data_IF_190488640847
#
_entry.id   IF_190488640847
#
_cell.length_a   1.000
_cell.length_b   1.000
_cell.length_c   1.000
_cell.angle_alpha   90.00
_cell.angle_beta   90.00
_cell.angle_gamma   90.00
#
_symmetry.space_group_name_H-M   'P 1'
#
loop_
_entity.id
_entity.type
_entity.pdbx_description
1 polymer ?
#
# COMPACT_ATOMS: atom_id res chain seq x y z
N UNK A 1 -19.67 14.68 5.56
CA UNK A 1 -20.19 13.60 4.77
C UNK A 1 -19.55 12.43 4.69
N UNK A 2 -19.48 11.08 5.18
CA UNK A 2 -18.78 10.33 5.46
C UNK A 2 -18.45 9.85 4.21
N UNK A 3 -16.52 9.51 4.47
CA UNK A 3 -16.15 9.17 3.52
C UNK A 3 -16.15 8.20 2.99
N UNK A 4 -16.01 8.51 1.34
CA UNK A 4 -16.45 7.47 -0.21
C UNK A 4 -15.48 6.25 0.41
N UNK A 5 -15.51 5.49 1.39
CA UNK A 5 -15.02 4.04 1.33
C UNK A 5 -15.18 3.69 -0.02
N UNK A 6 -14.45 3.25 -0.93
CA UNK A 6 -15.07 2.76 -2.25
C UNK A 6 -15.74 1.13 -2.11
N UNK A 7 -17.26 1.08 -2.43
CA UNK A 7 -17.80 -0.19 -2.65
C UNK A 7 -17.06 -1.38 -2.28
N UNK A 8 -17.27 -2.28 -1.83
CA UNK A 8 -16.98 -3.62 -2.14
C UNK A 8 -17.09 -4.69 -2.89
N UNK A 9 -17.95 -4.56 -3.84
CA UNK A 9 -18.33 -5.09 -4.93
C UNK A 9 -17.80 -4.07 -6.20
N UNK A 10 -16.70 -3.11 -6.10
CA UNK A 10 -16.15 -2.32 -7.24
C UNK A 10 -14.79 -3.27 -6.75
N UNK A 11 -14.29 -3.64 -5.78
CA UNK A 11 -13.32 -4.59 -5.54
C UNK A 11 -13.10 -5.44 -6.35
N UNK A 12 -14.09 -5.94 -6.97
CA UNK A 12 -14.03 -7.19 -7.70
C UNK A 12 -13.94 -6.59 -9.62
N UNK A 13 -13.87 -5.37 -10.03
CA UNK A 13 -13.26 -4.72 -10.99
C UNK A 13 -11.87 -4.48 -10.93
N UNK A 14 -11.08 -4.08 -9.81
CA UNK A 14 -10.12 -4.22 -9.39
C UNK A 14 -9.17 -5.39 -9.49
N UNK A 15 -9.47 -6.35 -9.59
CA UNK A 15 -8.81 -7.77 -9.85
C UNK A 15 -8.92 -8.27 -11.65
N UNK A 16 -9.41 -7.56 -12.14
CA UNK A 16 -9.67 -8.11 -13.17
C UNK A 16 -8.52 -8.49 -14.34
N UNK A 17 -8.03 -9.32 -15.06
CA UNK A 17 -7.46 -9.49 -15.92
C UNK A 17 -6.28 -8.69 -16.74
N UNK A 18 -7.44 -7.46 -17.30
CA UNK A 18 -6.64 -6.91 -17.78
C UNK A 18 -5.88 -5.88 -17.13
N UNK A 19 -6.52 -5.55 -15.73
CA UNK A 19 -5.45 -4.51 -14.89
C UNK A 19 -4.32 -4.88 -14.73
N UNK A 20 -3.53 -6.31 -14.94
CA UNK A 20 -2.44 -6.87 -14.85
C UNK A 20 -1.54 -6.22 -16.21
N UNK A 21 -2.25 -5.82 -17.15
CA UNK A 21 -1.23 -5.21 -18.27
C UNK A 21 -1.31 -3.86 -18.59
N UNK A 22 -1.89 -3.35 -17.39
CA UNK A 22 -1.43 -1.91 -17.41
C UNK A 22 -0.64 -1.62 -16.01
N UNK A 23 -1.26 -2.61 -14.57
CA UNK A 23 -0.70 -2.00 -13.44
C UNK A 23 0.30 -3.65 -12.94
N UNK A 24 1.26 -4.10 -13.99
CA UNK A 24 1.86 -5.53 -13.26
C UNK A 24 2.41 -5.31 -12.14
N UNK A 25 2.20 -5.73 -11.38
CA UNK A 25 2.84 -5.70 -9.84
C UNK A 25 4.44 -6.26 -9.74
N UNK A 26 4.97 -7.24 -10.69
CA UNK A 26 6.25 -7.30 -10.74
C UNK A 26 6.80 -6.49 -11.58
N UNK A 27 6.68 -5.47 -12.44
CA UNK A 27 7.37 -4.19 -13.20
C UNK A 27 7.24 -3.63 -12.41
N UNK A 28 6.10 -3.08 -11.57
CA UNK A 28 5.99 -2.41 -10.63
C UNK A 28 7.04 -2.22 -9.24
N UNK A 29 6.90 -3.18 -8.64
CA UNK A 29 7.63 -3.64 -7.13
C UNK A 29 8.82 -4.19 -7.14
N UNK A 30 9.07 -5.19 -8.47
CA UNK A 30 10.19 -6.27 -8.41
C UNK A 30 11.47 -5.29 -8.16
N UNK A 31 11.77 -3.90 -8.40
CA UNK A 31 13.07 -3.17 -8.18
C UNK A 31 13.00 -2.80 -6.56
N UNK A 32 11.84 -3.34 -5.85
CA UNK A 32 11.21 -2.37 -4.40
C UNK A 32 11.40 -3.72 -3.20
N UNK A 33 10.61 -4.48 -3.74
CA UNK A 33 10.17 -6.21 -3.10
C UNK A 33 11.23 -7.29 -3.26
N UNK A 34 12.07 -7.52 -2.14
CA UNK A 34 12.99 -8.52 -2.42
C UNK A 34 12.30 -9.96 -0.92
N UNK A 35 13.49 -11.43 -1.39
CA UNK A 35 13.16 -11.94 -0.14
C UNK A 35 13.33 -11.60 1.12
N UNK A 36 12.49 -12.39 2.06
CA UNK A 36 12.60 -12.25 3.23
C UNK A 36 12.73 -10.64 4.22
N UNK A 37 11.96 -9.96 3.16
CA UNK A 37 11.28 -8.68 3.57
C UNK A 37 9.91 -8.73 4.56
N UNK A 38 10.21 -7.57 5.14
CA UNK A 38 8.71 -6.81 5.83
C UNK A 38 7.54 -5.92 5.10
N UNK A 39 6.70 -6.25 4.09
CA UNK A 39 5.79 -5.36 2.89
C UNK A 39 5.21 -4.91 4.05
N UNK A 40 4.68 -3.38 3.89
CA UNK A 40 3.48 -3.03 4.94
C UNK A 40 2.69 -2.31 3.44
N UNK A 41 0.92 -3.16 3.08
CA UNK A 41 0.57 -2.17 2.17
C UNK A 41 -0.70 -2.03 2.99
N UNK A 42 -1.38 -1.11 2.45
CA UNK A 42 -2.26 0.10 2.95
C UNK A 42 -3.39 0.16 2.15
N UNK A 43 -5.22 -1.03 2.17
CA UNK A 43 -5.73 -0.62 1.14
C UNK A 43 -5.63 -2.03 0.46
N UNK A 44 -5.24 -2.84 0.96
CA UNK A 44 -4.76 -4.20 -0.49
C UNK A 44 -6.27 -4.74 -1.06
N UNK A 45 -7.14 -4.02 -0.84
CA UNK A 45 -8.85 -4.50 -1.40
C UNK A 45 -8.63 -6.19 -0.98
N UNK A 46 -9.04 -6.50 -2.56
CA UNK A 46 -8.87 -8.44 -2.76
C UNK A 46 -7.86 -8.62 -3.07
N UNK A 47 -5.97 -7.84 -2.86
CA UNK A 47 -5.06 -8.20 -3.11
C UNK A 47 -4.43 -8.40 -4.47
N UNK A 48 -4.58 -7.82 -5.09
CA UNK A 48 -3.98 -7.58 -6.40
C UNK A 48 -2.72 -7.28 -6.46
N UNK A 49 -1.90 -6.60 -5.57
CA UNK A 49 -0.81 -6.04 -5.24
C UNK A 49 0.12 -7.62 -4.15
N UNK A 50 -1.48 -7.70 -3.28
CA UNK A 50 -0.44 -8.66 -2.25
C UNK A 50 -0.03 -9.88 -2.51
N UNK A 51 -0.81 -10.70 -3.15
CA UNK A 51 -0.27 -12.00 -3.75
C UNK A 51 0.37 -11.98 -4.46
N UNK A 52 1.26 -11.06 -5.52
CA UNK A 52 2.50 -10.76 -6.01
C UNK A 52 2.95 -10.78 -4.93
N UNK A 53 3.24 -9.73 -4.39
CA UNK A 53 4.40 -9.06 -2.82
C UNK A 53 4.67 -10.41 -1.76
N UNK A 54 3.43 -11.12 -1.76
CA UNK A 54 3.89 -12.19 -0.43
C UNK A 54 4.84 -13.41 -1.43
N UNK A 55 4.71 -13.69 -2.73
CA UNK A 55 5.46 -14.09 -3.66
C UNK A 55 6.69 -14.09 -3.55
N UNK A 56 7.10 -12.73 -4.03
CA UNK A 56 8.05 -11.93 -3.59
C UNK A 56 8.92 -12.23 -2.51
N UNK A 57 8.74 -11.74 -1.26
CA UNK A 57 9.16 -11.79 -0.01
C UNK A 57 9.33 -13.12 0.11
N UNK A 58 9.20 -14.46 -0.45
CA UNK A 58 9.16 -15.71 -0.01
C UNK A 58 8.63 -16.07 1.27
N UNK A 59 9.37 -17.20 2.16
CA UNK A 59 8.86 -18.23 3.07
C UNK A 59 8.96 -17.39 4.29
N UNK A 60 10.46 -16.45 3.61
CA UNK A 60 11.54 -15.69 5.15
C UNK A 60 10.65 -14.48 5.30
N UNK A 61 9.97 -13.95 4.59
CA UNK A 61 9.34 -12.66 4.11
C UNK A 61 7.82 -12.69 4.87
N UNK A 62 7.13 -11.03 4.81
CA UNK A 62 6.18 -11.21 5.03
C UNK A 62 5.37 -9.96 4.78
N UNK A 63 3.91 -9.69 3.95
CA UNK A 63 3.20 -8.77 3.44
C UNK A 63 2.06 -8.29 4.71
N UNK A 64 2.25 -7.60 5.55
CA UNK A 64 1.07 -7.05 6.26
C UNK A 64 0.19 -6.30 5.53
N UNK A 65 -0.87 -6.45 5.60
CA UNK A 65 -1.72 -5.82 4.50
C UNK A 65 -2.98 -5.27 5.65
N UNK A 66 -3.14 -4.09 5.91
CA UNK A 66 -4.03 -3.34 6.67
C UNK A 66 -5.14 -2.74 5.65
N UNK A 67 -6.45 -2.89 6.13
CA UNK A 67 -7.78 -2.09 5.23
C UNK A 67 -9.11 -1.76 6.73
N UNK A 68 -9.39 -1.02 6.36
CA UNK A 68 -10.61 -0.75 7.02
C UNK A 68 -11.89 -1.70 7.36
N UNK A 69 -11.91 -2.41 5.70
CA UNK A 69 -12.91 -2.86 5.10
C UNK A 69 -12.53 -4.57 5.86
N UNK A 70 -12.98 -4.83 6.72
CA UNK A 70 -12.96 -6.76 6.91
C UNK A 70 -13.24 -7.60 5.97
N UNK A 71 -14.46 -7.08 5.08
CA UNK A 71 -14.97 -8.09 3.73
C UNK A 71 -13.74 -8.07 2.79
N UNK A 72 -13.10 -6.97 2.40
CA UNK A 72 -12.18 -6.64 1.80
C UNK A 72 -11.05 -8.00 2.11
N UNK A 73 -10.39 -7.83 3.18
CA UNK A 73 -9.29 -8.93 4.36
C UNK A 73 -9.86 -10.31 3.49
N UNK A 74 -11.32 -10.71 4.30
CA UNK A 74 -11.63 -11.78 4.05
C UNK A 74 -11.50 -12.44 2.65
N UNK A 75 -11.47 -11.37 1.38
CA UNK A 75 -12.05 -12.02 0.37
C UNK A 75 -10.11 -12.16 -0.28
N UNK A 76 -9.12 -11.35 0.53
CA UNK A 76 -7.69 -10.87 0.25
C UNK A 76 -7.35 -12.66 0.51
N UNK A 77 -7.68 -13.25 1.79
CA UNK A 77 -7.52 -14.41 2.99
C UNK A 77 -7.79 -15.83 2.00
N UNK A 78 -9.06 -16.02 1.75
CA UNK A 78 -9.42 -16.90 0.71
C UNK A 78 -8.80 -17.10 -0.37
N UNK A 79 -8.80 -16.04 -0.89
CA UNK A 79 -7.50 -16.15 -2.58
C UNK A 79 -6.01 -16.44 -1.79
N UNK A 80 -5.43 -15.85 -1.05
CA UNK A 80 -4.21 -16.29 -0.09
C UNK A 80 -4.24 -17.79 0.03
N UNK A 81 -4.95 -18.35 0.94
CA UNK A 81 -5.48 -19.61 0.95
C UNK A 81 -5.70 -20.43 -0.02
N UNK A 82 -6.17 -20.15 -1.38
CA UNK A 82 -6.06 -20.91 -2.56
C UNK A 82 -5.18 -20.62 -3.73
N UNK A 83 -4.45 -19.92 -3.04
CA UNK A 83 -2.43 -20.00 -3.54
C UNK A 83 -1.87 -20.24 -2.79
N UNK A 84 -1.71 -21.01 -1.98
CA UNK A 84 -0.92 -21.37 -0.80
C UNK A 84 -0.16 -21.01 -0.45
N UNK A 85 -0.27 -19.64 -0.04
CA UNK A 85 0.73 -17.98 0.50
C UNK A 85 0.00 -17.70 1.65
N UNK A 86 -0.75 -18.09 1.72
CA UNK A 86 -1.43 -17.37 3.01
C UNK A 86 -0.89 -17.27 5.05
N UNK A 87 0.49 -18.38 4.97
CA UNK A 87 1.54 -18.16 6.09
C UNK A 87 2.03 -16.97 5.32
N UNK A 88 2.26 -16.21 4.78
CA UNK A 88 3.00 -15.13 4.08
C UNK A 88 2.70 -13.48 4.39
N UNK A 89 1.19 -13.84 4.56
CA UNK A 89 0.11 -12.42 5.03
C UNK A 89 -0.33 -12.44 5.92
N UNK A 90 -0.35 -11.00 6.50
CA UNK A 90 -0.87 -10.69 7.67
C UNK A 90 -1.73 -9.53 7.54
N UNK A 91 -3.43 -10.20 7.64
CA UNK A 91 -4.33 -9.38 7.48
C UNK A 91 -4.68 -8.68 8.73
N UNK A 92 -4.88 -6.98 8.95
CA UNK A 92 -5.41 -6.61 9.93
C UNK A 92 -6.32 -5.40 9.80
N UNK A 93 -7.88 -5.43 10.34
CA UNK A 93 -8.38 -4.07 10.61
C UNK A 93 -8.22 -3.30 11.24
N UNK A 94 -7.82 -2.26 10.40
CA UNK A 94 -7.46 -0.53 11.29
C UNK A 94 -8.86 -0.01 11.32
N UNK A 95 -8.31 1.51 12.00
CA UNK A 95 -9.26 2.30 12.45
C UNK A 95 -9.17 3.29 10.72
N UNK A 96 -10.46 4.45 10.49
CA UNK A 96 -10.15 5.23 9.47
C UNK A 96 -9.38 6.79 9.89
N UNK A 97 -8.81 6.03 11.27
CA UNK A 97 -7.44 7.27 11.62
C UNK A 97 -6.06 6.90 12.11
N UNK A 98 -5.90 5.82 12.22
CA UNK A 98 -5.00 4.79 12.49
C UNK A 98 -4.87 3.52 11.95
N UNK A 99 -3.44 3.27 11.25
CA UNK A 99 -3.24 1.74 10.56
C UNK A 99 -3.15 0.48 11.89
N UNK A 100 -2.88 1.43 12.99
CA UNK A 100 -2.75 0.24 14.31
C UNK A 100 -1.69 -0.36 14.10
N UNK A 101 -0.62 -0.41 13.97
CA UNK A 101 1.11 -0.77 13.52
C UNK A 101 1.91 -0.22 14.40
N UNK A 102 2.03 0.62 15.34
CA UNK A 102 3.01 0.57 16.52
C UNK A 102 3.85 -0.92 16.40
N UNK A 103 3.30 -1.86 16.59
CA UNK A 103 3.86 -2.91 16.94
C UNK A 103 4.75 -3.12 15.58
N UNK A 104 4.98 -2.36 14.56
CA UNK A 104 5.53 -2.87 13.24
C UNK A 104 6.65 -1.36 13.01
N UNK A 105 7.07 -0.64 14.47
CA UNK A 105 7.73 0.40 14.54
C UNK A 105 9.40 0.00 14.01
N UNK A 106 9.80 0.46 13.13
CA UNK A 106 11.32 0.48 12.47
C UNK A 106 11.54 -0.92 11.85
N UNK A 107 10.41 -1.93 11.53
CA UNK A 107 10.41 -3.43 10.99
C UNK A 107 10.15 -3.30 9.42
N UNK A 108 9.24 -2.64 9.00
CA UNK A 108 8.47 -2.23 7.64
C UNK A 108 10.19 -2.32 6.47
N UNK A 109 10.58 -3.31 5.60
CA UNK A 109 11.41 -2.78 4.45
C UNK A 109 10.91 -1.84 3.49
N UNK A 110 9.55 -1.86 3.40
CA UNK A 110 8.96 -1.17 1.80
C UNK A 110 7.74 -1.22 2.53
N UNK A 111 6.56 0.04 2.00
CA UNK A 111 5.49 0.30 1.82
C UNK A 111 4.73 0.78 0.91
N UNK A 112 3.28 0.33 0.52
CA UNK A 112 2.32 -0.12 -0.76
C UNK A 112 1.39 0.91 -0.24
N UNK A 113 1.01 2.26 -0.67
CA UNK A 113 -0.15 2.89 -0.78
C UNK A 113 -0.39 3.29 -2.38
N UNK A 114 -1.39 2.48 -2.85
CA UNK A 114 -2.15 2.52 -4.29
C UNK A 114 -3.35 2.36 -4.53
N UNK A 115 -3.70 3.80 -4.94
CA UNK A 115 -5.08 3.97 -5.13
C UNK A 115 -6.17 3.98 -4.10
N UNK A 116 -5.96 4.97 -2.79
CA UNK A 116 -6.23 4.40 -1.29
C UNK A 116 -6.12 5.93 -0.61
N UNK A 117 -4.91 6.91 -0.63
CA UNK A 117 -4.96 7.78 0.12
C UNK A 117 -5.74 8.82 0.09
N UNK A 118 -6.29 8.89 -1.47
CA UNK A 118 -7.90 10.22 -1.65
C UNK A 118 -9.15 9.69 -1.03
N UNK A 119 -9.20 8.32 -0.32
CA UNK A 119 -9.90 8.15 0.62
C UNK A 119 -9.87 8.17 2.01
N UNK A 120 -8.77 8.75 2.04
CA UNK A 120 -8.19 8.58 3.75
C UNK A 120 -8.48 9.91 4.09
N UNK A 121 -9.45 9.98 5.48
CA UNK A 121 -10.36 10.85 6.16
C UNK A 121 -8.59 12.03 6.44
N UNK A 122 -7.89 11.32 6.95
CA UNK A 122 -6.36 11.55 8.27
C UNK A 122 -5.38 11.62 7.05
N UNK A 123 -5.08 11.88 6.35
CA UNK A 123 -3.77 11.97 5.03
C UNK A 123 -2.01 12.07 5.93
N UNK A 124 -2.27 13.00 7.37
CA UNK A 124 -1.12 13.19 8.34
C UNK A 124 -0.98 12.25 9.21
N UNK A 125 -2.04 11.80 9.63
CA UNK A 125 -1.81 10.40 10.77
C UNK A 125 -1.37 9.11 9.54
N UNK A 126 -2.10 8.81 8.91
CA UNK A 126 -1.66 7.99 7.50
C UNK A 126 -0.19 8.09 7.32
N UNK A 127 -0.18 8.77 7.04
CA UNK A 127 1.85 9.20 6.73
C UNK A 127 2.75 9.34 8.02
N UNK A 128 2.52 8.98 9.36
CA UNK A 128 3.00 9.01 10.22
C UNK A 128 3.39 7.72 10.74
N UNK A 129 1.83 6.77 10.51
CA UNK A 129 2.26 5.99 11.15
C UNK A 129 2.93 4.42 9.62
N UNK A 130 2.64 5.49 8.59
CA UNK A 130 3.30 4.48 7.90
C UNK A 130 5.55 5.06 8.21
N UNK A 131 5.63 5.95 8.26
CA UNK A 131 6.75 6.47 8.81
C UNK A 131 7.24 5.88 10.16
N UNK A 132 6.57 5.35 10.88
CA UNK A 132 6.80 4.86 12.05
C UNK A 132 7.07 3.50 11.69
N UNK A 133 6.62 2.42 11.04
CA UNK A 133 6.76 1.43 11.05
C UNK A 133 7.91 1.60 9.74
N UNK A 134 8.45 2.08 9.19
CA UNK A 134 9.44 1.88 8.20
C UNK A 134 10.41 2.08 8.81
N UNK A 135 11.58 1.27 8.73
CA UNK A 135 12.88 1.36 8.58
C UNK A 135 13.40 2.22 8.17
N UNK A 136 14.53 3.35 8.94
CA UNK A 136 15.18 4.29 8.59
C UNK A 136 15.59 4.16 7.15
N UNK A 137 15.60 5.10 6.23
CA UNK A 137 16.11 5.04 4.81
C UNK A 137 15.00 3.88 3.96
N UNK A 138 14.12 3.04 4.48
CA UNK A 138 13.13 2.58 3.67
C UNK A 138 12.36 3.71 2.99
N UNK A 139 11.84 2.76 2.32
CA UNK A 139 10.78 3.29 0.96
C UNK A 139 9.34 3.19 0.49
N UNK A 140 8.62 4.25 0.63
CA UNK A 140 7.43 3.50 0.30
C UNK A 140 6.57 4.35 -1.31
N UNK A 141 6.20 3.51 -1.90
CA UNK A 141 5.53 3.79 -3.12
C UNK A 141 4.08 4.35 -2.64
N UNK A 142 3.73 5.29 -3.25
CA UNK A 142 2.29 6.30 -3.28
C UNK A 142 2.27 6.32 -4.66
N UNK A 143 0.89 5.72 -5.51
CA UNK A 143 0.50 5.79 -6.24
C UNK A 143 -1.05 5.78 -6.51
N UNK A 144 -1.29 7.19 -7.22
CA UNK A 144 -2.96 7.52 -7.29
C UNK A 144 -3.58 7.54 -8.87
N UNK A 145 -4.63 7.11 -8.67
CA UNK A 145 -4.94 7.27 -10.24
C UNK A 145 -5.28 9.05 -11.06
N UNK A 146 -5.26 8.91 -12.16
CA UNK A 146 -5.54 10.74 -12.52
C UNK A 146 -6.55 10.82 -12.59
N UNK A 147 -7.43 9.89 -12.71
CA UNK A 147 -8.71 10.51 -12.80
C UNK A 147 -9.59 10.69 -11.59
N UNK A 148 -9.19 10.91 -10.62
CA UNK A 148 -9.69 10.76 -8.91
C UNK A 148 -8.54 11.81 -8.60
N UNK A 149 -7.79 11.87 -8.72
CA UNK A 149 -6.69 13.06 -8.23
C UNK A 149 -6.12 13.65 -9.17
N UNK A 150 -6.03 14.94 -8.87
CA UNK A 150 -5.31 16.62 -9.47
C UNK A 150 -3.74 16.58 -9.33
N UNK A 151 -3.23 17.19 -10.50
CA UNK A 151 -1.45 17.27 -10.03
C UNK A 151 -1.32 18.33 -8.75
N UNK A 152 -2.39 19.05 -8.63
CA UNK A 152 -2.06 20.04 -6.99
C UNK A 152 -2.66 19.05 -5.74
N UNK A 153 -3.33 18.44 -6.02
CA UNK A 153 -3.88 17.38 -4.87
C UNK A 153 -2.62 16.18 -4.28
N UNK A 154 -1.71 15.94 -5.41
CA UNK A 154 -0.98 15.03 -5.51
C UNK A 154 0.27 15.68 -4.90
N UNK A 155 0.73 16.78 -5.04
CA UNK A 155 1.57 17.40 -4.42
C UNK A 155 1.27 17.96 -2.74
N UNK A 156 -0.10 18.52 -2.79
CA UNK A 156 -0.44 18.74 -1.51
C UNK A 156 -0.24 17.24 -0.26
N UNK A 157 -0.15 16.35 -1.06
CA UNK A 157 0.11 14.70 -0.36
C UNK A 157 1.15 14.21 -0.18
N UNK A 158 1.82 14.96 -1.27
CA UNK A 158 3.62 14.65 -1.08
C UNK A 158 4.29 15.55 -0.26
N UNK A 159 3.23 17.01 0.31
CA UNK A 159 3.72 17.62 1.18
C UNK A 159 3.70 17.50 2.66
N UNK A 160 2.47 16.94 2.55
CA UNK A 160 1.61 16.19 4.06
C UNK A 160 2.94 14.76 3.93
N UNK A 161 3.23 13.83 3.44
CA UNK A 161 3.93 13.15 3.49
C UNK A 161 5.32 13.63 3.99
N UNK A 162 6.46 14.66 3.36
CA UNK A 162 7.41 15.39 3.56
C UNK A 162 7.51 15.63 5.31
N UNK A 163 6.23 16.42 5.62
CA UNK A 163 6.12 16.58 6.95
C UNK A 163 6.37 15.68 8.16
N UNK A 164 5.74 14.51 7.21
CA UNK A 164 5.97 13.13 8.35
C UNK A 164 7.20 12.68 8.30
N UNK A 165 8.28 13.22 7.50
CA UNK A 165 9.02 12.83 7.67
C UNK A 165 9.61 11.52 6.33
N UNK A 166 8.89 11.34 5.21
CA UNK A 166 8.71 10.96 4.07
C UNK A 166 8.80 11.72 3.03
N UNK A 167 10.00 11.31 2.35
CA UNK A 167 10.72 12.87 1.33
C UNK A 167 10.76 11.90 0.40
N UNK A 168 10.46 12.82 -0.69
CA UNK A 168 10.10 12.49 -2.08
C UNK A 168 11.57 12.11 -3.25
N UNK A 169 11.98 10.88 -3.68
CA UNK A 169 13.22 10.80 -3.78
C UNK A 169 12.78 10.12 -5.32
N UNK A 170 11.87 10.01 -6.19
CA UNK A 170 11.78 9.50 -7.71
C UNK A 170 10.50 9.69 -7.68
N UNK A 171 10.00 9.74 -9.60
CA UNK A 171 8.63 9.64 -9.55
C UNK A 171 8.74 8.77 -10.47
N UNK A 172 8.42 7.75 -10.29
CA UNK A 172 8.22 6.34 -11.18
C UNK A 172 7.35 6.78 -11.95
N UNK A 173 6.95 6.32 -13.01
CA UNK A 173 6.05 6.13 -14.38
C UNK A 173 5.09 5.35 -14.19
N UNK A 174 3.94 5.00 -13.66
CA UNK A 174 2.93 4.32 -13.51
C UNK A 174 1.63 4.68 -14.24
N UNK A 175 1.04 3.57 -15.45
CA UNK A 175 0.33 4.06 -16.12
C UNK A 175 -1.06 4.54 -15.70
N UNK A 176 -1.61 5.77 -15.61
CA UNK A 176 -2.52 6.42 -15.52
C UNK A 176 -2.93 7.04 -13.91
N UNK A 177 -1.50 6.56 -13.68
CA UNK A 177 -1.21 7.39 -11.94
C UNK A 177 -0.17 8.25 -12.17
N UNK A 178 -0.18 8.82 -11.10
CA UNK A 178 0.36 9.91 -10.53
C UNK A 178 1.19 8.93 -9.26
N UNK A 179 2.60 9.15 -9.36
CA UNK A 179 3.15 8.36 -8.32
C UNK A 179 4.33 8.96 -7.69
N UNK A 180 4.93 8.49 -6.43
CA UNK A 180 5.90 9.00 -6.20
C UNK A 180 6.55 7.61 -5.26
N UNK A 181 8.06 7.54 -5.10
CA UNK A 181 8.92 6.97 -4.41
C UNK A 181 9.39 7.55 -2.90
N UNK A 182 8.74 7.49 -2.12
CA UNK A 182 9.12 8.75 -0.65
C UNK A 182 10.34 7.37 -0.12
N UNK A 183 11.10 8.08 0.84
CA UNK A 183 11.99 7.38 1.41
C UNK A 183 11.55 7.91 2.97
N UNK A 184 12.09 7.35 4.32
CA UNK A 184 11.94 7.41 5.40
C UNK A 184 13.29 8.19 5.83
N UNK A 185 13.29 9.68 6.31
CA UNK A 185 14.55 10.17 6.62
C UNK A 185 15.10 9.05 7.79
N UNK A 186 16.51 9.21 7.48
CA UNK A 186 17.10 8.75 8.98
C UNK A 186 17.30 9.98 9.83
N UNK A 187 16.02 10.06 10.80
CA UNK A 187 16.40 10.37 12.60
C UNK A 187 18.08 10.88 12.89
#
# INVERSE_FOLDING_TARGET
>A
MPPLVCPHWVGYSLIVPWRKWVHDPRKILGAHVREGMTVLEVGPGMGFFTLPMARMVGERGKVVAVDVQETMLRSLEKRARSAGIADRIVTRVCQPRSLDVEDLAALVDFALLFAMVHEVPDVMALFRDVAVALKPGAACLVSEPRGHVTAERFAETLAIADAAGLAAIQTPKIAWSRSALLEKRAG
#
